data_IF_230422804674
#
_entry.id   IF_230422804674
#
_cell.length_a   1.000
_cell.length_b   1.000
_cell.length_c   1.000
_cell.angle_alpha   90.00
_cell.angle_beta   90.00
_cell.angle_gamma   90.00
#
_symmetry.space_group_name_H-M   'P 1'
#
loop_
_entity.id
_entity.type
_entity.pdbx_description
1 polymer ?
#
# COMPACT_ATOMS: atom_id res chain seq x y z
N UNK A 1 21.70 -10.40 -23.14
CA UNK A 1 20.28 -10.50 -22.77
C UNK A 1 19.26 -11.81 -22.54
N UNK A 2 18.95 -11.14 -20.73
CA UNK A 2 18.82 -12.38 -20.65
C UNK A 2 17.10 -12.86 -20.44
N UNK A 3 17.53 -14.48 -20.53
CA UNK A 3 16.45 -15.27 -21.05
C UNK A 3 14.65 -14.56 -20.14
N UNK A 4 15.10 -14.89 -18.78
CA UNK A 4 14.31 -14.18 -17.60
C UNK A 4 13.29 -12.80 -18.57
N UNK A 5 13.75 -12.43 -19.20
CA UNK A 5 12.96 -10.82 -19.63
C UNK A 5 11.88 -11.07 -20.78
N UNK A 6 12.26 -12.17 -21.61
CA UNK A 6 11.27 -12.56 -22.69
C UNK A 6 10.03 -13.80 -21.85
N UNK A 7 10.20 -14.24 -20.99
CA UNK A 7 8.96 -15.56 -20.47
C UNK A 7 8.25 -14.13 -19.92
N UNK A 8 8.69 -13.31 -19.30
CA UNK A 8 7.52 -12.67 -18.31
C UNK A 8 6.17 -11.66 -19.78
N UNK A 9 6.83 -11.66 -20.79
CA UNK A 9 6.01 -10.92 -21.93
C UNK A 9 5.16 -11.91 -22.10
N UNK A 10 5.44 -13.09 -22.19
CA UNK A 10 3.83 -14.31 -22.88
C UNK A 10 2.89 -14.77 -21.80
N UNK A 11 3.24 -14.23 -20.44
CA UNK A 11 2.49 -14.67 -19.34
C UNK A 11 2.22 -13.61 -18.60
N UNK A 12 2.12 -12.68 -18.65
CA UNK A 12 2.41 -11.14 -17.62
C UNK A 12 0.90 -11.51 -17.12
N UNK A 13 -0.25 -11.71 -17.69
CA UNK A 13 -1.39 -11.76 -17.02
C UNK A 13 -2.07 -12.89 -15.87
N UNK A 14 -1.37 -14.18 -15.93
CA UNK A 14 -1.15 -15.55 -15.44
C UNK A 14 -0.39 -15.03 -13.97
N UNK A 15 1.20 -14.35 -14.03
CA UNK A 15 2.11 -14.32 -13.36
C UNK A 15 1.27 -12.75 -12.23
N UNK A 16 0.50 -11.79 -12.87
CA UNK A 16 -0.17 -10.70 -11.88
C UNK A 16 -0.95 -11.52 -11.40
N UNK A 17 -1.57 -12.42 -12.05
CA UNK A 17 -3.03 -13.33 -11.34
C UNK A 17 -2.55 -14.16 -10.06
N UNK A 18 -1.42 -14.77 -10.48
CA UNK A 18 -0.84 -15.61 -9.20
C UNK A 18 -0.26 -14.49 -8.20
N UNK A 19 0.15 -13.63 -8.20
CA UNK A 19 0.71 -12.24 -7.46
C UNK A 19 -0.69 -12.05 -6.48
N UNK A 20 -1.46 -11.79 -6.83
CA UNK A 20 -2.64 -11.93 -6.63
C UNK A 20 -3.12 -12.57 -6.06
N UNK A 21 -3.31 -13.73 -6.43
CA UNK A 21 -4.53 -14.61 -5.25
C UNK A 21 -3.07 -15.34 -4.37
N UNK A 22 -1.95 -15.62 -4.05
CA UNK A 22 -1.06 -15.96 -3.30
C UNK A 22 -0.39 -14.85 -2.06
N UNK A 23 -0.72 -13.73 -2.85
CA UNK A 23 -0.07 -12.44 -1.68
C UNK A 23 -0.90 -11.29 -1.43
N UNK A 24 -1.38 -10.91 -2.57
CA UNK A 24 -2.79 -9.58 -2.10
C UNK A 24 -3.72 -10.19 -1.52
N UNK A 25 -4.24 -11.12 -2.26
CA UNK A 25 -5.89 -11.63 -1.49
C UNK A 25 -5.29 -12.35 0.16
N UNK A 26 -4.66 -12.94 0.56
CA UNK A 26 -4.23 -12.94 2.04
C UNK A 26 -4.33 -12.05 2.82
N UNK A 27 -3.79 -10.87 2.29
CA UNK A 27 -3.15 -9.76 2.95
C UNK A 27 -4.41 -8.73 2.81
N UNK A 28 -5.24 -8.73 2.20
CA UNK A 28 -6.68 -8.29 1.85
C UNK A 28 -7.70 -8.72 2.99
N UNK A 29 -7.50 -9.81 2.67
CA UNK A 29 -8.11 -10.64 4.22
C UNK A 29 -7.87 -10.16 5.33
N UNK A 30 -6.71 -10.51 5.57
CA UNK A 30 -6.30 -9.99 7.09
C UNK A 30 -6.25 -8.25 7.37
N UNK A 31 -6.19 -8.10 6.55
CA UNK A 31 -6.53 -6.16 7.02
C UNK A 31 -7.96 -6.20 7.00
N UNK A 32 -8.87 -6.84 6.21
CA UNK A 32 -10.28 -6.69 6.59
C UNK A 32 -10.77 -7.23 7.60
N UNK A 33 -9.59 -8.36 8.32
CA UNK A 33 -10.19 -9.01 9.62
C UNK A 33 -9.84 -7.82 10.78
N UNK A 34 -8.69 -7.18 10.70
CA UNK A 34 -7.78 -6.20 11.68
C UNK A 34 -8.97 -5.09 11.91
N UNK A 35 -9.48 -4.67 10.30
CA UNK A 35 -10.22 -3.59 10.41
C UNK A 35 -11.92 -3.69 10.75
N UNK A 36 -11.90 -4.66 10.99
CA UNK A 36 -13.52 -5.26 11.48
C UNK A 36 -13.02 -5.04 13.23
N UNK A 37 -12.11 -5.82 13.73
CA UNK A 37 -11.88 -5.68 15.19
C UNK A 37 -11.65 -4.41 15.49
N UNK A 38 -10.79 -3.42 14.94
CA UNK A 38 -10.67 -2.33 15.29
C UNK A 38 -12.27 -1.43 15.67
N UNK A 39 -13.05 -2.00 14.69
CA UNK A 39 -13.91 -1.28 14.79
C UNK A 39 -15.16 -1.56 15.76
N UNK A 40 -14.93 -3.02 16.20
CA UNK A 40 -16.21 -3.40 16.64
C UNK A 40 -15.49 -2.73 18.35
N UNK A 41 -13.91 -2.78 18.60
CA UNK A 41 -13.26 -2.10 19.75
C UNK A 41 -13.55 -0.64 20.02
N UNK A 42 -13.47 0.06 19.37
CA UNK A 42 -13.89 1.53 19.07
C UNK A 42 -15.60 1.66 19.05
N UNK A 43 -15.95 0.97 18.85
CA UNK A 43 -18.22 0.56 19.41
C UNK A 43 -18.07 0.06 20.39
N UNK A 44 -17.30 -0.81 20.93
CA UNK A 44 -17.48 -1.03 22.16
C UNK A 44 -17.16 0.20 23.20
N UNK A 45 -15.93 0.68 22.82
CA UNK A 45 -15.20 1.93 23.87
C UNK A 45 -16.58 2.83 23.96
N UNK A 46 -16.80 3.31 22.86
CA UNK A 46 -18.17 4.69 22.60
C UNK A 46 -19.52 4.40 23.30
N UNK A 47 -19.94 2.54 23.23
CA UNK A 47 -20.98 2.48 24.12
C UNK A 47 -20.52 2.28 25.58
N UNK A 48 -19.18 1.97 26.20
CA UNK A 48 -19.22 2.01 27.52
C UNK A 48 -19.44 3.76 27.80
N UNK A 49 -18.64 4.43 27.28
CA UNK A 49 -18.84 6.02 27.55
C UNK A 49 -20.23 6.35 27.65
N UNK A 50 -21.19 6.40 26.42
CA UNK A 50 -22.76 6.52 26.83
C UNK A 50 -23.41 6.01 27.89
N UNK A 51 -22.74 4.74 28.16
CA UNK A 51 -23.45 3.73 29.94
C UNK A 51 -22.93 4.53 31.11
N UNK A 52 -22.17 5.51 31.13
CA UNK A 52 -22.05 6.81 32.50
C UNK A 52 -22.89 7.56 32.77
N UNK A 53 -23.47 7.39 33.88
CA UNK A 53 -24.86 8.27 34.41
C UNK A 53 -24.05 9.77 34.26
N UNK A 54 -23.58 10.32 34.74
CA UNK A 54 -23.09 11.66 34.79
C UNK A 54 -22.39 12.16 33.59
N UNK A 55 -22.98 12.07 32.40
CA UNK A 55 -22.08 12.89 31.15
C UNK A 55 -22.34 14.02 30.92
N UNK A 56 -21.41 14.43 30.85
CA UNK A 56 -21.59 15.96 29.80
C UNK A 56 -22.58 15.71 28.74
N UNK A 57 -23.54 16.80 28.26
CA UNK A 57 -24.22 16.65 27.77
C UNK A 57 -23.07 16.11 25.59
N UNK A 58 -21.98 17.23 25.79
CA UNK A 58 -21.06 17.78 24.43
C UNK A 58 -20.43 15.84 24.41
N UNK A 59 -19.91 15.11 24.93
CA UNK A 59 -19.18 13.95 25.13
C UNK A 59 -20.12 13.06 24.71
N UNK A 60 -21.50 13.43 25.16
CA UNK A 60 -22.25 12.21 24.83
C UNK A 60 -22.72 12.19 23.28
N UNK A 61 -23.17 13.65 23.00
CA UNK A 61 -23.40 13.95 21.74
C UNK A 61 -22.30 13.47 20.10
N UNK A 62 -21.01 13.51 21.19
CA UNK A 62 -19.42 12.99 20.43
C UNK A 62 -19.80 11.88 20.32
N UNK A 63 -19.74 11.24 20.82
CA UNK A 63 -19.97 9.56 21.63
C UNK A 63 -20.53 9.26 20.13
N UNK A 64 -22.47 9.48 20.34
CA UNK A 64 -23.30 9.62 19.17
C UNK A 64 -22.72 9.95 17.74
N UNK A 65 -22.01 10.76 17.52
CA UNK A 65 -21.47 11.27 16.03
C UNK A 65 -20.67 10.44 16.28
N UNK A 66 -19.70 9.58 16.82
CA UNK A 66 -18.70 8.92 16.37
C UNK A 66 -18.91 7.45 16.36
N UNK A 67 -19.83 7.06 16.88
CA UNK A 67 -20.87 5.89 16.43
C UNK A 67 -21.35 5.86 15.05
N UNK A 68 -22.05 6.94 14.91
CA UNK A 68 -22.40 7.08 13.28
C UNK A 68 -21.29 6.93 12.48
N UNK A 69 -20.05 7.67 12.51
CA UNK A 69 -19.20 7.79 12.16
C UNK A 69 -18.71 6.05 11.71
N UNK A 70 -18.39 5.52 12.93
CA UNK A 70 -17.80 4.53 12.76
C UNK A 70 -18.81 3.07 11.22
N UNK A 71 -20.26 3.33 11.60
CA UNK A 71 -21.04 2.61 11.18
C UNK A 71 -21.08 2.72 9.69
N UNK A 72 -20.73 4.29 9.46
CA UNK A 72 -20.54 4.06 7.90
C UNK A 72 -19.50 3.85 7.60
N UNK A 73 -18.79 4.31 8.33
CA UNK A 73 -17.04 3.75 7.55
C UNK A 73 -16.83 2.07 7.58
N UNK A 74 -17.13 1.53 8.44
CA UNK A 74 -17.18 0.00 8.62
C UNK A 74 -18.19 -0.88 7.03
N UNK A 75 -18.90 0.07 6.34
CA UNK A 75 -19.52 -0.39 5.56
C UNK A 75 -18.74 0.01 4.03
N UNK A 76 -17.96 0.76 4.18
CA UNK A 76 -17.59 2.00 3.69
C UNK A 76 -16.05 0.38 3.23
N UNK A 77 -15.97 0.27 1.57
CA UNK A 77 -14.82 -0.61 1.03
C UNK A 77 -13.93 0.46 0.53
N UNK A 78 -13.75 1.85 0.63
CA UNK A 78 -12.54 2.93 -0.27
C UNK A 78 -11.36 2.32 0.33
N UNK A 79 -11.53 1.93 1.95
CA UNK A 79 -9.82 1.91 2.70
C UNK A 79 -9.62 0.47 1.75
N UNK A 80 -10.15 -0.47 1.65
CA UNK A 80 -9.87 -2.01 1.29
C UNK A 80 -9.56 -1.49 -0.19
N UNK A 81 -10.27 -0.60 -0.68
CA UNK A 81 -9.49 -0.78 -2.21
C UNK A 81 -8.22 -0.13 -2.43
N UNK A 82 -8.05 0.98 -2.08
CA UNK A 82 -6.93 1.70 -1.73
C UNK A 82 -5.67 0.88 -1.06
N UNK A 83 -5.97 -0.31 -0.08
CA UNK A 83 -5.31 -1.07 0.53
C UNK A 83 -4.60 -2.04 -0.77
N UNK A 84 -5.87 -2.85 -1.56
CA UNK A 84 -5.17 -3.81 -2.74
C UNK A 84 -4.91 -2.70 -3.94
N UNK A 85 -4.97 -1.84 -4.36
CA UNK A 85 -4.14 -1.08 -4.90
C UNK A 85 -3.11 -0.77 -4.85
N UNK A 86 -2.72 -0.56 -3.85
CA UNK A 86 -1.35 -0.41 -3.17
C UNK A 86 -0.60 -1.68 -2.52
N UNK A 87 -1.04 -2.51 -2.59
CA UNK A 87 -0.31 -4.00 -2.50
C UNK A 87 -0.19 -4.69 -4.38
N UNK A 88 -1.26 -4.22 -4.48
CA UNK A 88 -1.00 -4.31 -5.92
C UNK A 88 0.57 -3.47 -6.48
N UNK A 89 0.32 -2.20 -6.38
CA UNK A 89 1.38 -1.27 -7.47
C UNK A 89 2.70 -1.67 -6.61
N UNK A 90 2.82 -2.33 -5.13
CA UNK A 90 4.48 -2.71 -4.12
C UNK A 90 4.98 -4.08 -4.99
N UNK A 91 3.66 -4.52 -4.64
CA UNK A 91 3.79 -6.73 -4.63
C UNK A 91 3.61 -7.15 -6.38
N UNK A 92 3.27 -6.67 -6.92
CA UNK A 92 2.45 -6.96 -8.39
C UNK A 92 2.34 -6.33 -9.59
N UNK A 93 3.71 -5.36 -9.68
CA UNK A 93 4.11 -4.31 -10.59
C UNK A 93 5.16 -4.44 -10.83
N UNK A 94 5.77 -5.06 -12.21
CA UNK A 94 6.53 -5.24 -12.61
C UNK A 94 7.61 -4.35 -13.55
N UNK A 95 8.53 -3.74 -13.39
CA UNK A 95 9.27 -2.65 -13.69
C UNK A 95 8.75 -1.24 -12.73
N UNK A 96 7.73 -1.55 -11.41
CA UNK A 96 7.37 -0.16 -10.75
C UNK A 96 7.10 0.54 -11.56
N UNK A 97 5.96 0.48 -12.45
CA UNK A 97 5.72 1.42 -13.07
C UNK A 97 4.42 2.58 -12.61
N UNK A 98 4.65 4.07 -12.73
CA UNK A 98 3.88 4.67 -11.96
C UNK A 98 4.46 4.78 -10.72
N UNK A 99 5.30 4.80 -10.29
CA UNK A 99 5.84 4.78 -9.09
C UNK A 99 7.46 5.55 -8.93
N UNK A 100 7.85 5.79 -8.01
CA UNK A 100 8.83 6.36 -7.35
C UNK A 100 10.19 5.85 -7.90
N UNK A 101 9.96 4.46 -7.77
CA UNK A 101 11.36 3.22 -8.55
C UNK A 101 10.88 2.90 -9.88
N UNK A 102 10.27 3.38 -10.97
CA UNK A 102 10.37 3.24 -12.51
C UNK A 102 11.78 3.63 -12.81
N UNK A 103 12.07 2.59 -13.03
CA UNK A 103 13.57 3.68 -14.41
C UNK A 103 12.98 4.14 -15.09
N UNK A 104 14.79 5.33 -15.17
CA UNK A 104 14.46 6.43 -15.96
C UNK A 104 15.13 7.83 -15.22
N UNK A 105 15.33 8.61 -15.79
CA UNK A 105 15.36 10.16 -15.19
C UNK A 105 14.97 11.27 -14.25
N UNK A 106 13.65 10.59 -14.52
CA UNK A 106 12.55 11.41 -14.28
C UNK A 106 11.15 10.84 -13.44
N UNK A 107 10.75 11.53 -12.79
CA UNK A 107 9.52 10.71 -12.05
C UNK A 107 8.29 10.64 -13.52
N UNK A 108 7.61 9.51 -13.37
CA UNK A 108 6.44 8.85 -14.08
C UNK A 108 5.42 9.86 -13.81
N UNK A 109 4.98 10.00 -15.30
CA UNK A 109 3.94 11.13 -15.53
C UNK A 109 2.54 11.01 -14.73
N UNK A 110 2.55 9.66 -14.36
CA UNK A 110 1.36 9.24 -13.00
C UNK A 110 1.45 9.90 -11.76
N UNK A 111 2.87 9.77 -11.27
CA UNK A 111 3.24 10.79 -10.35
C UNK A 111 2.40 12.26 -10.24
N UNK A 112 2.97 12.97 -11.61
CA UNK A 112 2.59 14.24 -11.36
C UNK A 112 1.32 14.58 -11.45
N UNK A 113 0.26 13.11 -12.30
CA UNK A 113 -1.38 13.25 -12.50
C UNK A 113 -1.91 13.40 -11.00
N UNK A 114 -1.30 12.62 -10.22
CA UNK A 114 -1.20 12.08 -9.06
C UNK A 114 -1.54 13.04 -7.79
N UNK A 115 -0.57 14.04 -7.96
CA UNK A 115 0.06 15.14 -6.70
C UNK A 115 -0.30 16.55 -7.30
N UNK A 116 -0.75 16.03 -8.63
CA UNK A 116 -0.93 18.23 -9.51
C UNK A 116 -1.50 18.96 -8.68
N UNK A 117 -2.31 18.94 -7.49
CA UNK A 117 -3.13 19.32 -6.65
C UNK A 117 -2.36 19.28 -5.03
N UNK A 118 -1.34 18.78 -4.85
CA UNK A 118 -0.72 18.90 -3.83
C UNK A 118 0.77 19.82 -3.85
N UNK A 119 0.61 20.64 -3.31
CA UNK A 119 1.58 22.50 -2.97
C UNK A 119 2.71 21.16 -2.63
N UNK A 120 4.09 21.37 -3.15
CA UNK A 120 5.53 20.40 -2.67
C UNK A 120 5.62 19.03 -2.92
N UNK A 121 4.73 18.58 -3.27
CA UNK A 121 4.63 16.98 -2.78
C UNK A 121 5.47 16.71 -4.33
N UNK A 122 5.60 17.42 -5.31
CA UNK A 122 6.48 16.54 -6.78
C UNK A 122 7.82 16.98 -6.27
N UNK A 123 8.17 17.98 -5.59
CA UNK A 123 9.37 18.60 -5.29
C UNK A 123 10.01 17.87 -4.22
N UNK A 124 9.27 17.20 -3.24
CA UNK A 124 9.98 16.23 -2.48
C UNK A 124 10.12 15.24 -2.95
N UNK A 125 9.01 14.90 -3.92
CA UNK A 125 9.41 13.28 -5.15
C UNK A 125 10.45 13.40 -6.01
N UNK A 126 10.90 14.51 -6.39
CA UNK A 126 12.26 14.72 -7.10
C UNK A 126 13.51 14.34 -6.02
N UNK A 127 13.13 15.04 -5.13
CA UNK A 127 14.25 15.24 -4.28
C UNK A 127 14.66 13.57 -3.44
N UNK A 128 13.64 12.95 -2.87
CA UNK A 128 13.41 11.45 -2.15
C UNK A 128 14.05 10.54 -3.76
N UNK A 129 13.65 10.47 -5.30
CA UNK A 129 14.30 10.15 -6.33
C UNK A 129 15.37 10.76 -6.08
N UNK A 130 16.39 11.17 -6.30
CA UNK A 130 17.60 11.77 -6.79
C UNK A 130 18.09 10.86 -5.44
N UNK A 131 18.12 10.67 -4.34
CA UNK A 131 18.66 10.22 -2.78
C UNK A 131 18.33 8.32 -3.21
N UNK A 132 17.27 8.12 -4.13
CA UNK A 132 16.93 6.36 -4.08
C UNK A 132 18.24 6.52 -4.89
N UNK A 133 18.13 6.87 -6.18
CA UNK A 133 18.99 6.60 -7.43
C UNK A 133 20.36 7.67 -7.42
N UNK A 134 20.75 7.67 -7.03
CA UNK A 134 21.91 8.89 -7.24
C UNK A 134 22.13 9.57 -8.62
N UNK A 135 23.19 8.36 -9.37
CA UNK A 135 23.68 9.04 -10.02
C UNK A 135 22.97 7.85 -11.63
N UNK A 136 22.18 6.90 -10.76
CA UNK A 136 21.62 5.50 -11.67
C UNK A 136 20.67 5.71 -11.98
N UNK A 137 19.99 5.08 -13.41
CA UNK A 137 18.65 5.15 -14.17
C UNK A 137 17.61 3.91 -13.61
N UNK A 138 18.43 3.32 -13.12
CA UNK A 138 17.69 2.26 -12.65
C UNK A 138 18.10 1.04 -11.58
N UNK A 139 17.12 0.96 -9.97
CA UNK A 139 17.99 0.47 -9.20
C UNK A 139 16.68 -0.97 -8.73
N UNK A 140 16.73 -1.59 -9.52
CA UNK A 140 15.75 -2.80 -9.60
C UNK A 140 16.63 -3.54 -9.78
N UNK A 141 16.40 -4.64 -9.23
CA UNK A 141 17.70 -6.22 -9.33
C UNK A 141 16.23 -6.95 -9.71
N UNK A 142 16.10 -7.70 -10.52
CA UNK A 142 14.54 -8.68 -11.15
C UNK A 142 13.43 -8.11 -11.25
N UNK A 143 12.99 -6.52 -10.65
CA UNK A 143 12.29 -5.94 -10.15
C UNK A 143 11.85 -5.49 -8.92
N UNK A 144 12.94 -6.08 -8.39
CA UNK A 144 13.18 -5.49 -6.54
C UNK A 144 14.08 -4.64 -6.33
N UNK A 145 13.41 -3.80 -5.54
CA UNK A 145 14.25 -2.59 -4.96
C UNK A 145 16.06 -3.30 -4.75
N UNK A 146 16.53 -2.71 -5.16
CA UNK A 146 18.60 -3.31 -5.27
C UNK A 146 18.97 -3.07 -3.83
N UNK A 147 18.35 -2.27 -2.63
CA UNK A 147 18.99 -1.82 -1.45
C UNK A 147 18.01 -2.89 -0.44
N UNK A 148 16.66 -4.17 -1.01
CA UNK A 148 15.75 -4.59 -0.22
C UNK A 148 16.72 -5.32 0.63
N UNK A 149 15.83 -5.93 1.80
CA UNK A 149 16.38 -7.19 2.97
C UNK A 149 16.26 -8.04 2.18
N UNK A 150 17.46 -9.01 1.47
CA UNK A 150 17.41 -10.36 1.04
C UNK A 150 16.30 -11.19 1.55
N UNK A 151 16.15 -11.62 2.49
CA UNK A 151 15.38 -12.40 3.60
C UNK A 151 13.70 -11.82 2.97
N UNK A 152 13.75 -10.42 2.74
CA UNK A 152 11.83 -10.22 2.71
C UNK A 152 11.85 -10.41 1.70
N UNK A 153 12.90 -9.95 0.06
CA UNK A 153 12.71 -10.13 -0.95
C UNK A 153 12.35 -11.89 -1.16
N UNK A 154 13.10 -12.68 -0.55
CA UNK A 154 12.85 -13.98 -0.31
C UNK A 154 11.31 -14.60 -0.01
N UNK A 155 11.30 -13.64 1.12
CA UNK A 155 9.62 -14.25 1.50
C UNK A 155 8.71 -13.52 0.76
N UNK A 156 8.81 -12.52 -0.20
CA UNK A 156 7.96 -11.88 -1.32
C UNK A 156 7.78 -13.05 -2.14
N UNK A 157 9.12 -13.23 -2.79
CA UNK A 157 8.75 -14.17 -4.12
C UNK A 157 8.45 -15.82 -3.75
N UNK A 158 8.48 -16.32 -2.39
CA UNK A 158 8.37 -17.40 -2.01
C UNK A 158 6.28 -17.25 -1.84
N UNK A 159 5.84 -16.07 -1.49
CA UNK A 159 4.58 -15.85 -1.90
C UNK A 159 4.00 -15.67 -3.47
N UNK A 160 4.95 -15.60 -4.70
CA UNK A 160 4.45 -14.97 -5.83
C UNK A 160 4.66 -13.80 -5.47
N UNK A 161 5.23 -12.82 -5.14
CA UNK A 161 5.60 -11.79 -5.21
C UNK A 161 6.04 -11.34 -6.53
N UNK A 162 6.51 -10.57 -7.60
CA UNK A 162 6.98 -9.98 -8.63
C UNK A 162 7.82 -8.73 -8.78
N UNK A 163 7.19 -7.64 -7.91
CA UNK A 163 8.10 -6.81 -7.43
C UNK A 163 7.74 -6.35 -5.92
N UNK A 164 9.21 -5.07 -5.83
CA UNK A 164 9.25 -4.25 -4.24
C UNK A 164 9.08 -3.14 -5.14
N UNK A 165 8.43 -2.34 -5.29
CA UNK A 165 7.82 -1.26 -5.64
C UNK A 165 7.59 0.23 -4.83
N UNK A 166 7.87 -0.18 -3.47
CA UNK A 166 7.72 1.07 -2.85
C UNK A 166 9.13 1.03 -1.64
N UNK A 167 9.72 2.08 -0.56
CA UNK A 167 10.70 1.71 -0.31
C UNK A 167 10.34 0.83 1.60
N UNK A 168 11.27 0.11 1.20
CA UNK A 168 11.70 -0.84 2.49
C UNK A 168 11.81 0.11 4.04
N UNK A 169 10.80 0.74 4.30
CA UNK A 169 11.11 1.41 6.11
C UNK A 169 10.92 0.52 6.96
N UNK A 170 11.67 0.74 8.25
CA UNK A 170 11.72 -0.17 9.02
C UNK A 170 10.40 -0.85 9.65
N UNK A 171 9.36 -0.72 8.85
CA UNK A 171 7.83 -0.57 9.64
C UNK A 171 7.34 -1.73 8.94
N UNK A 172 7.69 -2.39 7.31
CA UNK A 172 6.85 -3.82 7.22
C UNK A 172 7.34 -5.22 7.90
N UNK A 173 7.91 -5.18 9.37
CA UNK A 173 7.94 -6.05 9.74
C UNK A 173 6.65 -6.77 10.66
#
# INVERSE_FOLDING_TARGET
MNKTKKIIKKNKNRTIKKCFDNLVKPRMENYNKLKKEMYDEREKEYNKILKKKDLLKEVRDDAIKSLKRIKKERKSKKGSKIQEKTDMNIFCNPGCKGTILEPGNKLPSEIYKKYKDVKGMIEILKEDRKNLFGNKTDVLIDNFYEKAPKNFVDKIKKKSGISLCGPIDKFYW
#
